data_IF_920723626526
#
_entry.id   IF_920723626526
#
_cell.length_a   1.000
_cell.length_b   1.000
_cell.length_c   1.000
_cell.angle_alpha   90.00
_cell.angle_beta   90.00
_cell.angle_gamma   90.00
#
_symmetry.space_group_name_H-M   'P 1'
#
loop_
_entity.id
_entity.type
_entity.pdbx_description
1 polymer ?
#
# COMPACT_ATOMS: atom_id res chain seq x y z
N UNK A 1 14.54 -0.98 20.59
CA UNK A 1 13.52 -0.14 19.56
C UNK A 1 12.27 -0.72 20.52
N UNK A 2 11.70 0.91 21.14
CA UNK A 2 10.54 0.55 22.30
C UNK A 2 9.21 -0.30 21.30
N UNK A 3 8.71 -1.34 21.89
CA UNK A 3 7.05 -1.33 21.24
C UNK A 3 6.52 0.36 21.14
N UNK A 4 6.38 0.58 20.11
CA UNK A 4 5.69 1.19 20.03
C UNK A 4 3.72 1.08 20.38
N UNK A 5 3.52 1.28 21.16
CA UNK A 5 1.77 0.70 21.62
C UNK A 5 0.80 1.74 21.34
N UNK A 6 0.36 1.46 20.19
CA UNK A 6 -0.45 1.89 19.43
C UNK A 6 -1.77 2.68 19.80
N UNK A 7 -2.02 3.92 19.73
CA UNK A 7 -3.47 4.18 20.80
C UNK A 7 -4.66 3.52 19.71
N UNK A 8 -5.54 2.87 20.54
CA UNK A 8 -6.70 2.28 19.86
C UNK A 8 -7.23 3.36 18.94
N UNK A 9 -7.60 2.73 17.90
CA UNK A 9 -8.18 3.99 16.74
C UNK A 9 -10.00 3.67 16.91
N UNK A 10 -10.77 4.61 17.58
CA UNK A 10 -12.02 4.45 17.86
C UNK A 10 -12.82 4.83 16.63
N UNK A 11 -13.12 3.72 16.15
CA UNK A 11 -14.26 3.90 14.59
C UNK A 11 -15.57 3.87 14.95
N UNK A 12 -16.03 4.14 16.57
CA UNK A 12 -17.31 4.26 16.66
C UNK A 12 -18.39 5.05 15.86
N UNK A 13 -17.62 6.02 15.42
CA UNK A 13 -18.11 7.49 14.42
C UNK A 13 -18.88 7.03 13.27
N UNK A 14 -18.50 5.94 13.14
CA UNK A 14 -18.92 5.39 11.55
C UNK A 14 -20.08 3.96 12.12
N UNK A 15 -20.38 3.83 13.13
CA UNK A 15 -21.35 2.53 13.38
C UNK A 15 -20.76 1.69 13.38
N UNK A 16 -22.08 0.05 13.52
CA UNK A 16 -21.34 -0.97 13.01
C UNK A 16 -20.59 -1.31 12.26
N UNK A 17 -21.01 -1.00 10.90
CA UNK A 17 -19.97 -1.31 9.51
C UNK A 17 -19.90 -0.36 8.77
N UNK A 18 -18.42 0.16 9.53
CA UNK A 18 -17.55 0.86 8.67
C UNK A 18 -16.88 0.52 7.47
N UNK A 19 -16.64 1.80 5.89
CA UNK A 19 -16.40 1.73 5.15
C UNK A 19 -14.63 0.75 5.03
N UNK A 20 -14.69 -0.36 3.76
CA UNK A 20 -13.46 -1.28 4.25
C UNK A 20 -12.08 -0.28 3.66
N UNK A 21 -12.12 1.23 3.41
CA UNK A 21 -11.05 2.30 3.49
C UNK A 21 -10.96 2.69 4.95
N UNK A 22 -11.67 3.02 5.54
CA UNK A 22 -11.71 3.34 6.80
C UNK A 22 -11.34 2.35 7.91
N UNK A 23 -11.06 0.83 7.45
CA UNK A 23 -11.08 -0.35 8.56
C UNK A 23 -9.63 -0.26 7.89
N UNK A 24 -9.27 -0.30 6.74
CA UNK A 24 -7.70 -0.39 6.28
C UNK A 24 -7.14 0.75 6.81
N UNK A 25 -7.50 2.01 7.07
CA UNK A 25 -7.11 2.95 7.65
C UNK A 25 -6.56 3.03 9.23
N UNK A 26 -7.63 2.38 9.82
CA UNK A 26 -7.22 2.07 11.20
C UNK A 26 -6.18 1.61 11.54
N UNK A 27 -6.45 0.22 10.97
CA UNK A 27 -5.70 -1.25 10.86
C UNK A 27 -4.02 -0.46 10.47
N UNK A 28 -3.68 0.48 9.48
CA UNK A 28 -2.60 1.05 9.58
C UNK A 28 -1.95 1.97 10.30
N UNK A 29 -2.82 2.84 10.92
CA UNK A 29 -2.32 3.77 11.75
C UNK A 29 -2.24 2.90 13.22
N UNK A 30 -2.80 1.61 13.52
CA UNK A 30 -2.53 0.59 14.63
C UNK A 30 -1.03 0.33 14.46
N UNK A 31 -1.07 -0.07 12.96
CA UNK A 31 0.14 -0.57 13.02
C UNK A 31 1.33 0.10 12.83
N UNK A 32 1.33 1.53 12.00
CA UNK A 32 2.57 2.49 12.20
C UNK A 32 2.32 3.89 13.30
N UNK A 33 1.34 4.64 12.54
CA UNK A 33 0.48 5.90 13.10
C UNK A 33 0.08 6.78 12.28
N UNK A 34 -0.99 7.52 12.79
CA UNK A 34 -1.79 8.78 11.88
C UNK A 34 -0.73 9.37 10.81
N UNK A 35 0.48 9.74 11.67
CA UNK A 35 1.06 11.08 10.42
C UNK A 35 1.84 10.01 9.31
N UNK A 36 2.58 8.85 10.06
CA UNK A 36 3.06 7.76 8.97
C UNK A 36 2.18 7.25 7.94
N UNK A 37 0.73 6.68 8.24
CA UNK A 37 -0.32 6.51 7.02
C UNK A 37 -0.95 7.77 6.72
N UNK A 38 -1.03 8.63 6.99
CA UNK A 38 -1.01 10.25 6.59
C UNK A 38 0.56 10.42 5.30
N UNK A 39 1.28 10.50 6.03
CA UNK A 39 2.11 10.57 4.68
C UNK A 39 2.02 9.31 3.24
N UNK A 40 1.91 7.94 3.85
CA UNK A 40 1.70 6.62 3.11
C UNK A 40 0.63 7.07 2.16
N UNK A 41 -0.26 7.29 2.58
CA UNK A 41 -1.73 7.97 1.52
C UNK A 41 -1.26 8.61 1.02
N UNK A 42 -0.82 9.78 0.85
CA UNK A 42 -0.28 11.15 0.38
C UNK A 42 -1.61 12.26 1.43
N UNK A 43 -2.02 12.06 2.43
CA UNK A 43 -3.09 13.26 3.09
C UNK A 43 -2.60 13.24 4.78
N UNK A 44 -2.76 14.55 5.02
CA UNK A 44 -2.22 15.13 6.17
C UNK A 44 -2.68 14.41 6.88
N UNK A 45 -2.26 14.36 8.11
CA UNK A 45 -2.45 14.06 9.59
C UNK A 45 -3.78 14.64 10.12
N UNK A 46 -4.05 15.43 9.58
CA UNK A 46 -5.33 15.81 10.09
C UNK A 46 -6.60 15.61 9.22
N UNK A 47 -6.26 14.87 8.10
CA UNK A 47 -7.24 14.64 7.29
C UNK A 47 -7.46 13.24 7.77
N UNK A 48 -6.52 12.68 7.90
CA UNK A 48 -6.48 11.08 8.60
C UNK A 48 -7.88 10.60 9.64
N UNK A 49 -7.47 11.97 10.91
CA UNK A 49 -8.24 12.00 12.30
C UNK A 49 -9.55 12.85 12.18
N UNK A 50 -9.92 13.18 10.89
CA UNK A 50 -11.16 13.98 10.78
C UNK A 50 -12.37 12.31 9.81
N UNK A 51 -10.90 11.84 9.30
CA UNK A 51 -12.13 10.72 8.51
C UNK A 51 -12.36 9.34 9.15
N UNK A 52 -11.59 9.70 10.15
CA UNK A 52 -11.78 8.37 11.31
C UNK A 52 -12.85 9.04 12.26
N UNK A 53 -12.43 10.34 12.89
CA UNK A 53 -13.86 10.66 13.11
C UNK A 53 -14.94 10.84 12.57
N UNK A 54 -15.08 10.47 11.82
CA UNK A 54 -16.48 10.72 10.44
C UNK A 54 -17.35 11.79 10.53
N UNK A 55 -15.96 12.72 10.64
CA UNK A 55 -16.24 14.41 10.63
C UNK A 55 -15.94 15.43 9.68
N UNK A 56 -16.35 14.67 8.18
CA UNK A 56 -15.99 15.18 6.93
C UNK A 56 -17.04 16.02 6.31
N UNK A 57 -17.26 17.33 6.30
CA UNK A 57 -18.49 18.03 6.14
C UNK A 57 -18.32 18.25 4.78
N UNK A 58 -17.31 17.82 3.83
CA UNK A 58 -17.42 18.08 2.49
C UNK A 58 -17.60 17.10 1.73
N UNK A 59 -18.76 17.51 0.30
CA UNK A 59 -19.21 15.92 -0.28
C UNK A 59 -18.40 15.13 -0.93
N UNK A 60 -16.74 15.62 -1.06
CA UNK A 60 -16.16 14.45 -1.83
C UNK A 60 -15.16 13.81 -1.06
N UNK A 61 -15.43 12.77 -0.21
CA UNK A 61 -14.54 11.57 0.74
C UNK A 61 -13.91 10.57 -0.58
N UNK A 62 -14.67 10.48 -1.79
CA UNK A 62 -14.43 9.73 -2.90
C UNK A 62 -12.95 9.55 -3.38
N UNK A 63 -12.47 11.39 -3.38
CA UNK A 63 -10.61 11.08 -3.81
C UNK A 63 -10.16 10.54 -2.49
N UNK A 64 -10.40 10.85 -1.04
CA UNK A 64 -9.62 9.62 -0.03
C UNK A 64 -9.68 8.77 -0.39
N UNK A 65 -10.86 7.94 -0.72
CA UNK A 65 -11.34 6.52 -0.46
C UNK A 65 -10.24 5.83 -1.57
N UNK A 66 -10.22 6.34 -2.68
CA UNK A 66 -9.23 5.68 -3.91
C UNK A 66 -7.85 5.68 -3.66
N UNK A 67 -7.39 6.78 -2.78
CA UNK A 67 -6.07 6.89 -2.62
C UNK A 67 -5.84 5.95 -1.75
N UNK A 68 -6.57 5.47 -0.40
CA UNK A 68 -6.65 4.67 0.89
C UNK A 68 -6.59 3.48 0.10
N UNK A 69 -7.33 2.96 -0.52
CA UNK A 69 -7.48 2.18 -1.61
C UNK A 69 -6.31 1.83 -2.28
N UNK A 70 -5.92 2.28 -2.91
CA UNK A 70 -4.21 2.36 -3.95
C UNK A 70 -3.43 2.10 -2.78
N UNK A 71 -3.32 3.37 -1.62
CA UNK A 71 -2.34 3.23 -0.45
C UNK A 71 -2.58 2.24 0.53
N UNK A 72 -3.59 0.93 0.61
CA UNK A 72 -3.23 0.08 1.73
C UNK A 72 -4.13 -1.10 1.17
N UNK A 73 -4.71 -1.32 0.11
CA UNK A 73 -5.15 -2.52 -0.53
C UNK A 73 -4.37 -2.95 -1.87
N UNK A 74 -3.56 -3.36 -0.51
CA UNK A 74 -1.82 -3.86 -0.68
C UNK A 74 -1.89 -5.41 -1.69
N UNK A 75 -1.14 -5.67 -2.53
CA UNK A 75 -0.76 -7.08 -3.40
C UNK A 75 0.12 -7.86 -2.80
N UNK A 76 -0.08 -8.96 -2.20
CA UNK A 76 1.41 -9.69 -2.42
C UNK A 76 2.46 -9.43 -2.82
N UNK A 77 3.65 -8.95 -2.21
CA UNK A 77 5.03 -8.76 -3.30
C UNK A 77 5.88 -10.09 -3.19
N UNK A 78 6.20 -10.32 -3.91
CA UNK A 78 7.00 -11.56 -3.94
C UNK A 78 8.65 -10.79 -3.69
N UNK A 79 9.06 -9.64 -4.06
CA UNK A 79 10.20 -9.20 -3.60
C UNK A 79 10.51 -9.07 -1.97
N UNK A 80 9.48 -8.58 -1.53
CA UNK A 80 9.38 -7.97 0.06
C UNK A 80 8.64 -9.76 0.78
N UNK A 81 7.75 -10.54 0.69
CA UNK A 81 7.56 -11.91 1.00
C UNK A 81 6.43 -11.22 2.00
N UNK A 82 5.65 -10.11 1.65
CA UNK A 82 5.12 -9.66 2.20
C UNK A 82 4.31 -9.07 1.84
N UNK A 83 2.53 -8.42 2.40
CA UNK A 83 1.66 -7.84 1.68
C UNK A 83 1.84 -6.38 1.46
N UNK A 84 2.52 -6.11 0.48
CA UNK A 84 2.60 -4.36 0.31
C UNK A 84 1.54 -3.48 -0.41
N UNK A 85 0.97 -2.23 -0.16
CA UNK A 85 0.83 -1.43 -0.88
C UNK A 85 0.72 -1.22 -2.12
N UNK A 86 -0.14 -1.00 -3.35
CA UNK A 86 -0.09 -0.50 -4.58
C UNK A 86 0.80 0.16 -4.98
N UNK A 87 1.03 1.60 -4.01
CA UNK A 87 2.15 2.49 -3.91
C UNK A 87 3.17 2.43 -3.47
N UNK A 88 3.29 1.66 -2.88
CA UNK A 88 4.65 1.03 -2.42
C UNK A 88 5.05 0.07 -3.49
N UNK A 89 4.49 -0.48 -3.74
CA UNK A 89 5.23 -1.47 -4.89
C UNK A 89 5.77 -0.65 -6.72
N UNK A 90 4.60 0.20 -6.59
CA UNK A 90 5.21 1.72 -7.63
C UNK A 90 6.51 1.95 -6.74
N UNK A 91 6.38 2.44 -6.16
CA UNK A 91 7.86 3.38 -5.57
C UNK A 91 8.61 1.96 -5.70
N UNK A 92 8.91 0.83 -4.82
CA UNK A 92 10.07 0.10 -5.51
C UNK A 92 10.31 -0.28 -6.75
N UNK A 93 9.39 -0.11 -7.77
CA UNK A 93 9.32 -0.11 -9.04
C UNK A 93 10.18 1.05 -9.66
N UNK A 94 9.72 1.87 -9.11
CA UNK A 94 10.53 3.43 -10.26
C UNK A 94 11.67 3.60 -9.56
N UNK A 95 12.62 3.31 -8.28
CA UNK A 95 13.33 3.21 -7.56
C UNK A 95 14.53 2.78 -8.64
N UNK A 96 15.90 3.84 -8.93
CA UNK A 96 17.17 3.33 -9.53
C UNK A 96 17.82 1.99 -9.38
N UNK A 97 18.46 1.47 -9.79
CA UNK A 97 19.24 0.02 -8.92
C UNK A 97 20.13 0.49 -8.58
N UNK A 98 19.96 0.07 -7.27
CA UNK A 98 20.79 0.47 -6.38
C UNK A 98 22.11 0.05 -6.27
N UNK A 99 23.29 0.31 -5.76
CA UNK A 99 24.54 -0.28 -6.56
C UNK A 99 25.30 -0.66 -4.97
N UNK A 100 25.00 -0.07 -3.88
CA UNK A 100 25.89 -0.38 -3.07
C UNK A 100 24.99 -1.56 -1.43
N UNK A 101 24.14 -1.89 -1.90
CA UNK A 101 22.91 -2.66 -1.09
C UNK A 101 22.59 -4.28 -1.42
N UNK A 102 23.06 -5.00 -1.73
CA UNK A 102 23.23 -6.63 -1.80
C UNK A 102 21.16 -7.19 -2.08
N UNK A 103 20.92 -6.48 -0.91
CA UNK A 103 19.52 -7.06 -0.60
C UNK A 103 18.87 -6.28 -1.20
N UNK A 104 18.83 -4.82 -1.33
CA UNK A 104 18.11 -3.75 -2.04
C UNK A 104 18.30 -4.38 -3.48
N UNK A 105 19.60 -4.83 -4.53
CA UNK A 105 19.94 -5.30 -5.70
C UNK A 105 18.96 -6.79 -6.23
N UNK A 106 18.71 -7.20 -4.91
CA UNK A 106 17.86 -8.49 -5.29
C UNK A 106 16.15 -8.24 -5.26
N UNK A 107 15.81 -6.99 -4.50
CA UNK A 107 14.67 -6.89 -4.47
C UNK A 107 14.34 -5.63 -5.55
N UNK A 108 14.83 -5.50 -6.31
CA UNK A 108 15.08 -4.37 -7.46
C UNK A 108 15.01 -5.40 -8.75
N UNK A 109 16.20 -6.45 -8.51
CA UNK A 109 15.16 -7.55 -9.74
C UNK A 109 14.49 -8.52 -10.00
N UNK A 110 14.09 -9.06 -7.98
CA UNK A 110 12.78 -9.40 -7.87
C UNK A 110 11.75 -8.39 -9.00
N UNK A 111 11.26 -7.19 -8.62
CA UNK A 111 10.47 -5.76 -8.96
C UNK A 111 10.83 -5.95 -10.89
N UNK A 112 11.82 -5.72 -11.28
CA UNK A 112 12.06 -5.70 -12.54
C UNK A 112 11.79 -7.29 -13.67
N UNK A 113 11.35 -8.21 -12.62
CA UNK A 113 10.38 -9.49 -12.93
C UNK A 113 9.40 -10.06 -12.51
N UNK A 114 8.84 -8.74 -12.01
CA UNK A 114 7.27 -9.28 -11.71
C UNK A 114 6.27 -8.94 -12.56
N UNK A 115 5.24 -9.82 -12.25
CA UNK A 115 4.07 -10.14 -13.30
C UNK A 115 3.25 -8.61 -12.98
N UNK A 116 3.40 -7.96 -11.80
CA UNK A 116 2.43 -6.72 -12.33
C UNK A 116 3.00 -4.96 -12.37
N UNK A 117 4.47 -5.85 -13.50
CA UNK A 117 5.32 -4.79 -13.61
C UNK A 117 5.17 -4.53 -15.48
N UNK A 118 4.59 -3.43 -15.26
CA UNK A 118 3.85 -3.00 -17.40
C UNK A 118 5.01 -2.77 -17.91
N UNK A 119 6.20 -2.70 -17.53
CA UNK A 119 7.37 -2.93 -18.57
C UNK A 119 7.78 -4.43 -19.05
N UNK A 120 7.75 -5.17 -17.72
CA UNK A 120 7.63 -6.84 -18.04
C UNK A 120 5.98 -7.14 -19.11
N UNK A 121 5.31 -6.79 -19.46
CA UNK A 121 4.12 -6.83 -20.06
C UNK A 121 4.85 -6.93 -21.47
N UNK A 122 5.78 -6.32 -22.13
CA UNK A 122 6.09 -6.63 -23.41
C UNK A 122 6.52 -7.24 -23.45
N UNK A 123 7.07 -8.44 -22.84
CA UNK A 123 7.94 -9.90 -23.10
C UNK A 123 7.62 -11.05 -22.56
N UNK A 124 6.34 -11.15 -22.25
CA UNK A 124 5.60 -12.48 -21.61
C UNK A 124 4.38 -12.45 -22.25
N UNK A 125 4.11 -12.97 -23.44
CA UNK A 125 2.58 -12.78 -23.87
C UNK A 125 2.53 -13.54 -25.01
N UNK A 126 2.77 -14.86 -25.06
CA UNK A 126 2.86 -16.00 -26.39
C UNK A 126 4.04 -17.10 -26.42
N UNK A 127 4.16 -18.09 -25.17
CA UNK A 127 4.99 -19.27 -25.23
C UNK A 127 4.96 -20.11 -24.19
N UNK A 128 3.96 -20.94 -24.44
CA UNK A 128 3.40 -21.72 -23.51
C UNK A 128 2.67 -22.63 -24.14
N UNK A 129 3.15 -23.05 -25.54
CA UNK A 129 2.84 -24.80 -26.37
C UNK A 129 3.59 -25.02 -27.62
N UNK A 130 5.06 -25.83 -26.77
CA UNK A 130 5.44 -26.67 -27.86
C UNK A 130 7.09 -27.23 -26.86
N UNK A 131 7.51 -28.35 -26.71
CA UNK A 131 6.93 -29.79 -27.19
C UNK A 131 7.75 -30.29 -27.03
N UNK A 132 7.79 -31.85 -25.97
CA UNK A 132 8.42 -32.81 -26.21
C UNK A 132 7.62 -33.83 -25.00
N UNK A 133 6.92 -35.16 -25.36
CA UNK A 133 7.53 -36.03 -26.25
C UNK A 133 6.49 -37.17 -26.76
#
# INVERSE_FOLDING_TARGET
MSPRNPRPVDLSAWGPEPPRWIRLLASEVQASNRTEAGKRIGISRTAVSLCLANNYSSPSTAGIERRVLAALDGRDCPAQGQRISAEACREFRDRPAPTHNPMAMRIWRTCQGCPHNPKCENGRGQDAKGGES
#
